data_IF_499779140362
#
_entry.id   IF_499779140362
#
_cell.length_a   1.000
_cell.length_b   1.000
_cell.length_c   1.000
_cell.angle_alpha   90.00
_cell.angle_beta   90.00
_cell.angle_gamma   90.00
#
_symmetry.space_group_name_H-M   'P 1'
#
loop_
_entity.id
_entity.type
_entity.pdbx_description
1 polymer ?
#
# COMPACT_ATOMS: atom_id res chain seq x y z
N UNK A 1 32.22 9.85 -9.70
CA UNK A 1 31.06 9.25 -9.68
C UNK A 1 30.17 9.36 -8.64
N UNK A 2 28.74 9.50 -9.09
CA UNK A 2 28.17 10.01 -8.43
C UNK A 2 26.73 10.11 -8.82
N UNK A 3 26.60 9.78 -9.87
CA UNK A 3 25.22 9.22 -11.10
C UNK A 3 24.65 7.91 -10.24
N UNK A 4 25.01 6.96 -10.59
CA UNK A 4 24.82 5.61 -10.04
C UNK A 4 23.76 5.55 -9.00
N UNK A 5 24.31 6.10 -7.80
CA UNK A 5 23.65 6.18 -6.70
C UNK A 5 22.69 6.91 -6.44
N UNK A 6 22.02 7.73 -7.16
CA UNK A 6 21.02 8.67 -7.51
C UNK A 6 19.35 8.33 -8.18
N UNK A 7 20.21 7.26 -9.01
CA UNK A 7 19.37 6.12 -10.22
C UNK A 7 18.83 4.91 -9.17
N UNK A 8 19.37 4.80 -8.55
CA UNK A 8 19.35 3.41 -7.58
C UNK A 8 18.73 3.62 -6.34
N UNK A 9 18.35 5.07 -5.87
CA UNK A 9 17.78 6.08 -4.96
C UNK A 9 16.22 5.79 -5.34
N UNK A 10 16.26 6.55 -6.71
CA UNK A 10 15.03 6.82 -7.17
C UNK A 10 14.29 5.40 -7.69
N UNK A 11 14.85 4.57 -8.32
CA UNK A 11 14.28 2.81 -8.48
C UNK A 11 13.54 1.99 -7.03
N UNK A 12 14.49 2.70 -6.26
CA UNK A 12 14.26 2.13 -5.10
C UNK A 12 12.96 2.55 -4.41
N UNK A 13 12.97 3.56 -4.58
CA UNK A 13 12.18 4.48 -4.18
C UNK A 13 10.47 4.13 -4.64
N UNK A 14 10.68 4.27 -6.21
CA UNK A 14 9.54 4.32 -6.79
C UNK A 14 8.93 2.63 -6.61
N UNK A 15 9.72 1.84 -6.37
CA UNK A 15 9.47 0.06 -6.45
C UNK A 15 8.59 0.08 -5.01
N UNK A 16 9.12 0.39 -3.93
CA UNK A 16 8.25 1.23 -2.82
C UNK A 16 7.06 1.61 -2.52
N UNK A 17 7.09 2.36 -3.49
CA UNK A 17 5.43 3.17 -3.13
C UNK A 17 4.80 2.31 -4.67
N UNK A 18 5.19 1.83 -5.38
CA UNK A 18 4.41 0.59 -6.32
C UNK A 18 4.04 -0.22 -5.38
N UNK A 19 4.71 -1.08 -4.60
CA UNK A 19 4.50 -2.06 -3.30
C UNK A 19 3.49 -1.77 -2.59
N UNK A 20 3.04 -0.66 -1.95
CA UNK A 20 2.51 0.40 -1.59
C UNK A 20 0.45 0.26 -1.68
N UNK A 21 0.92 0.98 -3.06
CA UNK A 21 -0.26 1.11 -3.76
C UNK A 21 -0.70 -0.21 -4.54
N UNK A 22 -0.23 -1.26 -4.25
CA UNK A 22 -0.68 -2.57 -5.16
C UNK A 22 -1.25 -3.38 -3.62
N UNK A 23 -0.94 -2.75 -2.71
CA UNK A 23 -1.21 -3.49 -1.68
C UNK A 23 -3.01 -3.08 -0.75
N UNK A 24 -2.25 -1.62 -1.06
CA UNK A 24 -4.09 -0.77 -1.34
C UNK A 24 -4.52 -1.18 -2.12
N UNK A 25 -4.89 -1.15 -3.64
CA UNK A 25 -5.56 -1.91 -4.79
C UNK A 25 -6.34 -3.50 -4.20
N UNK A 26 -5.54 -4.80 -3.54
CA UNK A 26 -5.92 -5.78 -3.18
C UNK A 26 -6.74 -5.42 -2.10
N UNK A 27 -6.54 -5.07 -0.90
CA UNK A 27 -7.06 -4.75 0.15
C UNK A 27 -8.47 -4.18 -0.09
N UNK A 28 -8.52 -3.26 -0.75
CA UNK A 28 -9.74 -1.91 -0.89
C UNK A 28 -10.52 -3.18 -1.26
N UNK A 29 -10.08 -3.84 -2.89
CA UNK A 29 -11.14 -4.82 -3.39
C UNK A 29 -11.17 -6.06 -2.85
N UNK A 30 -11.35 -6.62 -1.62
CA UNK A 30 -11.32 -7.53 -1.15
C UNK A 30 -12.39 -7.18 0.32
N UNK A 31 -12.01 -5.90 0.61
CA UNK A 31 -13.22 -5.02 1.15
C UNK A 31 -14.08 -4.65 0.82
N UNK A 32 -14.57 -4.11 -0.90
CA UNK A 32 -15.40 -4.42 -1.50
C UNK A 32 -16.45 -5.26 -1.79
N UNK A 33 -15.74 -6.62 -1.90
CA UNK A 33 -16.14 -8.07 -1.87
C UNK A 33 -16.85 -8.33 -0.46
N UNK A 34 -16.41 -8.17 0.40
CA UNK A 34 -16.99 -8.43 1.87
C UNK A 34 -18.20 -7.90 2.34
N UNK A 35 -17.89 -6.45 1.64
CA UNK A 35 -18.87 -5.61 1.91
C UNK A 35 -20.47 -6.13 0.81
N UNK A 36 -20.37 -6.32 -0.07
CA UNK A 36 -21.21 -6.98 -1.41
C UNK A 36 -22.00 -8.03 -0.30
N UNK A 37 -20.91 -9.39 0.08
CA UNK A 37 -21.26 -10.25 0.19
C UNK A 37 -22.18 -10.70 2.05
N UNK A 38 -21.75 -9.26 2.31
CA UNK A 38 -22.13 -8.93 4.00
C UNK A 38 -21.34 -9.82 4.62
N UNK A 39 -20.01 -9.70 4.64
CA UNK A 39 -19.28 -11.03 5.48
C UNK A 39 -19.00 -10.32 6.08
N UNK A 40 -18.89 -10.47 7.38
CA UNK A 40 -17.82 -10.20 8.72
C UNK A 40 -16.84 -10.69 9.15
N UNK A 41 -15.92 -10.85 8.78
CA UNK A 41 -15.47 -11.89 8.99
C UNK A 41 -13.31 -11.08 10.17
N UNK A 42 -12.57 -11.96 10.50
CA UNK A 42 -11.09 -11.55 11.18
C UNK A 42 -10.61 -11.34 10.41
N UNK A 43 -10.69 -11.63 9.04
CA UNK A 43 -10.25 -11.42 7.56
C UNK A 43 -10.51 -9.90 7.29
N UNK A 44 -11.86 -9.71 7.57
CA UNK A 44 -12.18 -8.21 7.04
C UNK A 44 -11.13 -7.24 8.00
N UNK A 45 -11.05 -7.12 9.22
CA UNK A 45 -10.50 -6.45 10.14
C UNK A 45 -8.92 -6.72 9.66
N UNK A 46 -8.40 -7.39 9.38
CA UNK A 46 -6.94 -7.48 9.03
C UNK A 46 -6.77 -6.66 7.75
N UNK A 47 -6.93 -6.41 6.52
CA UNK A 47 -7.61 -5.87 5.45
C UNK A 47 -7.67 -4.39 5.52
N UNK A 48 -8.41 -3.92 7.23
CA UNK A 48 -8.69 -3.03 7.26
C UNK A 48 -7.43 -2.27 7.93
N UNK A 49 -7.01 -2.63 8.81
CA UNK A 49 -5.78 -2.86 9.50
C UNK A 49 -4.30 -2.36 8.08
N UNK A 50 -4.38 -3.60 7.30
CA UNK A 50 -3.22 -3.32 6.24
C UNK A 50 -3.71 -2.08 5.24
N UNK A 51 -4.78 -1.60 5.38
CA UNK A 51 -5.22 -0.14 4.21
C UNK A 51 -4.88 0.84 5.06
N UNK A 52 -4.91 0.96 6.62
CA UNK A 52 -4.51 1.87 7.43
C UNK A 52 -2.90 1.97 7.50
N UNK A 53 -2.29 0.88 7.80
CA UNK A 53 -0.96 0.75 7.35
C UNK A 53 -0.63 1.80 5.52
N UNK A 54 -0.97 0.79 4.81
CA UNK A 54 -0.48 0.97 3.45
C UNK A 54 -1.06 2.93 3.52
N UNK A 55 -1.59 3.54 3.93
CA UNK A 55 -2.17 4.91 3.50
C UNK A 55 -1.22 5.85 4.73
N UNK A 56 -0.82 5.09 5.49
CA UNK A 56 0.26 5.82 6.57
C UNK A 56 1.65 5.75 5.92
N UNK A 57 1.78 4.59 5.01
CA UNK A 57 3.34 4.43 4.30
C UNK A 57 3.41 5.26 3.38
N UNK A 58 2.30 5.62 2.33
CA UNK A 58 1.84 6.82 1.16
C UNK A 58 2.24 8.11 2.12
N UNK A 59 1.02 8.14 3.12
CA UNK A 59 1.36 9.62 3.47
C UNK A 59 2.80 10.58 4.20
N UNK A 60 3.11 9.58 4.51
CA UNK A 60 5.03 9.39 4.92
C UNK A 60 5.57 9.48 3.72
N UNK A 61 5.27 9.29 2.51
CA UNK A 61 6.16 9.13 1.16
C UNK A 61 5.65 10.66 0.69
N UNK A 62 4.45 11.14 0.46
CA UNK A 62 4.45 12.19 -0.51
C UNK A 62 4.61 13.45 0.70
N UNK A 63 4.88 13.25 1.70
CA UNK A 63 5.63 14.47 2.84
C UNK A 63 6.75 14.69 3.15
N UNK A 64 7.65 13.92 2.34
CA UNK A 64 8.63 13.91 2.26
C UNK A 64 9.50 14.19 0.61
#
# INVERSE_FOLDING_TARGET
>A
MTITALTNHHTRHQRRLRTVVKRLVIELGYLENCLAEGLQDANLLAAVADIDTAIACLNDHLSN
#
